data_IF_158584627783
#
_entry.id   IF_158584627783
#
_cell.length_a   1.000
_cell.length_b   1.000
_cell.length_c   1.000
_cell.angle_alpha   90.00
_cell.angle_beta   90.00
_cell.angle_gamma   90.00
#
_symmetry.space_group_name_H-M   'P 1'
#
loop_
_entity.id
_entity.type
_entity.pdbx_description
1 polymer ?
#
# COMPACT_ATOMS: atom_id res chain seq x y z
N UNK A 1 45.75 26.38 -22.75
CA UNK A 1 46.15 27.57 -22.38
C UNK A 1 47.23 27.57 -23.83
N UNK A 2 47.25 28.69 -24.58
CA UNK A 2 47.57 29.21 -26.06
C UNK A 2 47.97 30.42 -26.40
N UNK A 3 49.07 30.73 -26.99
CA UNK A 3 49.29 31.76 -27.49
C UNK A 3 49.34 33.45 -26.81
N UNK A 4 50.81 33.84 -27.25
CA UNK A 4 51.10 34.98 -28.19
C UNK A 4 50.02 36.23 -28.23
N UNK A 5 50.61 37.00 -28.32
CA UNK A 5 51.95 37.74 -28.14
C UNK A 5 52.45 39.24 -28.18
N UNK A 6 53.38 40.03 -28.71
CA UNK A 6 53.30 41.18 -28.90
C UNK A 6 53.72 41.98 -28.04
N UNK A 7 54.87 42.46 -27.81
CA UNK A 7 55.71 43.59 -28.23
C UNK A 7 55.25 45.03 -28.33
N UNK A 8 55.89 45.92 -26.87
CA UNK A 8 56.02 47.80 -27.50
C UNK A 8 57.43 47.98 -27.84
N UNK A 9 57.43 48.90 -28.82
CA UNK A 9 58.81 49.52 -29.17
C UNK A 9 58.55 50.76 -29.64
N UNK A 10 60.10 51.36 -29.78
CA UNK A 10 60.21 52.56 -30.44
C UNK A 10 60.03 53.73 -29.12
N UNK A 11 61.14 54.45 -29.13
CA UNK A 11 61.42 55.82 -29.24
C UNK A 11 62.78 56.48 -29.75
N UNK A 12 61.97 57.32 -30.42
CA UNK A 12 63.38 57.78 -32.03
C UNK A 12 63.58 59.33 -31.58
N UNK A 13 64.59 59.60 -31.68
CA UNK A 13 65.08 61.10 -31.97
C UNK A 13 64.52 61.64 -33.03
N UNK A 14 64.74 63.07 -33.43
CA UNK A 14 65.57 63.80 -33.13
C UNK A 14 64.90 65.08 -32.82
N UNK A 15 65.71 66.18 -32.64
CA UNK A 15 65.14 67.81 -32.77
C UNK A 15 66.71 68.35 -32.56
N UNK A 16 66.74 69.34 -33.26
CA UNK A 16 67.90 70.26 -33.80
C UNK A 16 68.08 71.59 -34.63
N UNK A 17 69.39 72.16 -34.06
CA UNK A 17 69.74 73.23 -34.93
C UNK A 17 68.90 75.03 -34.70
N UNK A 18 69.09 76.05 -34.19
CA UNK A 18 69.79 77.14 -34.75
C UNK A 18 70.60 78.20 -33.75
N UNK A 19 71.76 78.78 -34.57
CA UNK A 19 71.92 79.76 -34.61
C UNK A 19 72.50 80.80 -35.66
N UNK A 20 72.98 82.30 -36.25
CA UNK A 20 73.32 82.79 -35.46
C UNK A 20 73.36 84.81 -35.56
N UNK A 21 73.80 85.28 -35.28
CA UNK A 21 73.26 87.28 -35.58
C UNK A 21 74.93 87.74 -35.00
N UNK A 22 74.74 88.88 -35.41
CA UNK A 22 76.25 89.69 -35.80
C UNK A 22 76.42 91.14 -36.68
N UNK A 23 76.64 91.99 -35.79
CA UNK A 23 77.26 93.49 -36.27
C UNK A 23 77.46 94.46 -35.10
N UNK A 24 78.24 94.78 -34.71
CA UNK A 24 79.49 95.96 -35.64
C UNK A 24 79.00 97.43 -35.84
N UNK A 25 79.94 98.46 -35.55
CA UNK A 25 80.42 99.80 -36.65
C UNK A 25 80.95 100.58 -35.08
N UNK A 26 81.87 101.60 -35.80
CA UNK A 26 82.68 102.51 -35.04
C UNK A 26 82.33 103.99 -35.30
N UNK A 27 82.83 104.97 -34.57
CA UNK A 27 82.91 106.45 -34.84
C UNK A 27 83.40 107.14 -34.28
N UNK A 28 84.36 107.98 -34.87
CA UNK A 28 85.32 109.58 -34.17
C UNK A 28 84.63 110.26 -35.43
N UNK A 29 84.70 112.07 -35.27
CA UNK A 29 86.50 112.72 -35.51
C UNK A 29 86.61 113.89 -35.23
N UNK A 30 87.93 114.67 -35.28
CA UNK A 30 88.42 115.35 -35.77
C UNK A 30 88.39 116.96 -35.27
N UNK A 31 89.52 117.66 -35.04
CA UNK A 31 90.38 118.55 -34.68
C UNK A 31 89.56 119.84 -35.39
N UNK A 32 90.81 121.10 -34.79
CA UNK A 32 91.13 122.45 -35.22
C UNK A 32 90.71 123.42 -35.33
N UNK A 33 90.92 124.87 -36.15
CA UNK A 33 92.35 125.87 -35.50
C UNK A 33 92.68 127.46 -35.12
N UNK A 34 92.90 128.07 -35.34
CA UNK A 34 94.40 128.56 -35.34
C UNK A 34 94.61 129.52 -36.22
N UNK A 35 95.63 130.61 -35.80
CA UNK A 35 96.85 131.17 -36.21
C UNK A 35 96.44 132.74 -36.09
N UNK A 36 98.17 133.81 -36.40
CA UNK A 36 97.84 135.36 -35.91
C UNK A 36 98.82 136.03 -36.88
N UNK A 37 98.93 137.25 -37.54
CA UNK A 37 100.04 137.47 -38.29
C UNK A 37 99.96 139.12 -37.75
N UNK A 38 100.27 140.33 -38.16
CA UNK A 38 101.92 141.10 -38.27
C UNK A 38 102.11 142.42 -38.19
N UNK A 39 103.24 142.91 -38.27
CA UNK A 39 104.04 144.13 -38.25
C UNK A 39 103.17 145.37 -38.91
N UNK A 40 103.30 146.50 -38.55
CA UNK A 40 103.34 147.73 -39.32
C UNK A 40 103.90 149.26 -38.88
N UNK A 41 104.72 149.72 -40.12
CA UNK A 41 105.74 150.63 -39.75
C UNK A 41 105.48 152.14 -39.40
N UNK A 42 106.13 153.15 -38.41
CA UNK A 42 105.84 154.16 -38.17
C UNK A 42 106.16 155.45 -39.06
N UNK A 43 105.21 156.80 -38.76
CA UNK A 43 105.41 158.10 -39.66
C UNK A 43 106.41 159.13 -38.27
N UNK A 44 106.63 160.42 -39.17
CA UNK A 44 107.32 161.26 -38.25
C UNK A 44 106.78 162.49 -38.28
N UNK A 45 106.42 163.50 -37.19
CA UNK A 45 105.57 164.43 -37.31
C UNK A 45 104.50 164.32 -36.24
N UNK A 46 105.64 164.74 -34.74
CA UNK A 46 105.42 164.83 -33.21
C UNK A 46 104.38 165.53 -33.14
N UNK A 47 103.02 165.28 -32.64
CA UNK A 47 102.23 166.06 -31.73
C UNK A 47 102.31 165.73 -30.31
N UNK A 48 102.06 165.51 -29.37
CA UNK A 48 101.68 165.18 -28.15
C UNK A 48 100.67 163.94 -28.22
N UNK A 49 101.50 162.70 -27.42
CA UNK A 49 100.98 161.72 -27.96
C UNK A 49 99.68 160.98 -26.60
N UNK A 50 99.08 161.91 -26.11
CA UNK A 50 97.81 161.78 -25.51
C UNK A 50 96.52 162.03 -26.29
N UNK A 51 95.81 161.02 -26.52
CA UNK A 51 94.59 161.34 -27.81
C UNK A 51 93.95 162.37 -27.82
N UNK A 52 93.63 162.78 -28.63
CA UNK A 52 93.13 164.03 -29.05
C UNK A 52 93.73 165.67 -28.78
N UNK A 53 95.08 165.50 -28.31
CA UNK A 53 96.07 166.60 -28.26
C UNK A 53 96.80 166.71 -29.09
N UNK A 54 96.11 167.87 -29.58
CA UNK A 54 97.32 168.22 -31.15
C UNK A 54 98.10 169.43 -30.99
N UNK A 55 98.61 169.92 -29.28
CA UNK A 55 99.29 170.57 -28.93
C UNK A 55 100.65 169.69 -29.49
N UNK A 56 101.61 170.83 -30.80
CA UNK A 56 103.02 170.35 -31.10
C UNK A 56 104.16 170.42 -30.17
N UNK A 57 105.10 168.94 -29.85
CA UNK A 57 106.27 168.81 -28.95
C UNK A 57 106.83 169.78 -28.92
N UNK A 58 107.14 170.36 -27.75
CA UNK A 58 108.33 170.91 -27.85
C UNK A 58 109.49 170.80 -28.25
N UNK A 59 110.44 171.52 -28.58
CA UNK A 59 111.19 171.58 -29.49
C UNK A 59 112.77 170.88 -29.12
N UNK A 60 113.14 169.61 -29.61
CA UNK A 60 114.13 168.85 -29.03
C UNK A 60 115.76 168.92 -28.21
N UNK A 61 115.42 169.53 -26.95
CA UNK A 61 116.64 170.02 -26.20
C UNK A 61 118.04 168.66 -26.59
N UNK A 62 119.25 168.55 -25.63
CA UNK A 62 119.93 167.20 -25.60
C UNK A 62 119.36 166.43 -24.41
N UNK A 63 118.26 165.46 -25.30
CA UNK A 63 118.07 164.43 -24.03
C UNK A 63 117.05 163.46 -25.03
N UNK A 64 116.46 162.85 -24.39
CA UNK A 64 115.21 162.11 -24.78
C UNK A 64 113.92 162.45 -25.47
N UNK A 65 113.66 162.39 -26.27
CA UNK A 65 112.33 163.06 -27.18
C UNK A 65 110.93 163.34 -26.28
N UNK A 66 110.92 164.29 -25.68
CA UNK A 66 109.26 164.48 -25.00
C UNK A 66 107.83 163.78 -25.77
N UNK A 67 107.40 162.80 -25.71
CA UNK A 67 106.47 162.44 -25.86
C UNK A 67 104.79 163.03 -25.80
N UNK A 68 105.39 163.92 -24.92
CA UNK A 68 104.16 164.60 -24.86
C UNK A 68 104.69 166.44 -24.27
N UNK A 69 103.64 167.36 -24.93
CA UNK A 69 103.93 168.85 -24.99
C UNK A 69 103.77 168.79 -23.39
N UNK A 70 103.67 168.33 -22.50
CA UNK A 70 103.75 168.89 -20.92
C UNK A 70 103.85 167.37 -19.61
N UNK A 71 104.14 167.78 -18.41
CA UNK A 71 103.44 166.73 -17.43
C UNK A 71 102.80 166.27 -17.82
N UNK A 72 101.87 166.94 -17.33
CA UNK A 72 100.23 166.48 -17.24
C UNK A 72 99.80 166.14 -18.42
N UNK A 73 99.88 165.77 -19.64
CA UNK A 73 99.69 164.78 -20.91
C UNK A 73 100.54 163.50 -20.40
N UNK A 74 101.32 163.36 -19.90
CA UNK A 74 102.35 162.58 -19.72
C UNK A 74 101.88 161.42 -18.55
N UNK A 75 101.10 162.59 -17.20
CA UNK A 75 100.28 162.03 -15.98
C UNK A 75 99.51 161.38 -16.93
N UNK A 76 98.61 162.05 -17.48
CA UNK A 76 97.00 161.79 -18.14
C UNK A 76 97.30 160.50 -18.92
N UNK A 77 97.91 160.69 -20.09
CA UNK A 77 98.82 159.03 -20.63
C UNK A 77 99.11 158.37 -19.78
N UNK A 78 99.12 158.09 -18.45
CA UNK A 78 100.03 157.17 -17.84
C UNK A 78 98.18 156.70 -16.84
N UNK A 79 97.28 157.68 -16.60
CA UNK A 79 96.32 156.93 -16.03
C UNK A 79 95.50 156.36 -16.86
N UNK A 80 95.27 157.21 -18.72
CA UNK A 80 94.73 156.70 -19.40
C UNK A 80 94.97 155.31 -19.97
N UNK A 81 96.49 154.52 -19.82
CA UNK A 81 97.12 153.24 -20.01
C UNK A 81 96.78 152.34 -18.76
N UNK A 82 96.70 153.18 -17.87
CA UNK A 82 96.00 151.96 -16.25
C UNK A 82 94.49 151.88 -16.23
N UNK A 83 93.84 152.62 -17.02
CA UNK A 83 92.59 152.21 -17.23
C UNK A 83 92.32 151.55 -18.63
N UNK A 84 92.98 151.75 -19.43
CA UNK A 84 92.51 150.52 -20.81
C UNK A 84 93.52 149.40 -20.38
N UNK A 85 94.47 148.91 -19.33
CA UNK A 85 95.37 147.68 -18.86
C UNK A 85 94.13 147.19 -17.76
N UNK A 86 93.58 147.86 -17.14
CA UNK A 86 92.45 147.57 -16.55
C UNK A 86 90.95 146.79 -16.77
N UNK A 87 90.56 147.61 -18.05
CA UNK A 87 89.65 147.63 -19.04
C UNK A 87 89.64 146.04 -20.07
N UNK A 88 90.73 145.99 -20.21
CA UNK A 88 91.18 144.42 -20.41
C UNK A 88 91.55 143.39 -19.71
N UNK A 89 91.57 143.45 -18.48
CA UNK A 89 91.21 142.60 -17.29
C UNK A 89 89.64 142.10 -16.85
N UNK A 90 89.31 143.42 -15.77
CA UNK A 90 88.20 143.95 -15.87
C UNK A 90 87.21 142.88 -16.93
N UNK A 91 87.19 143.28 -18.12
CA UNK A 91 86.24 143.32 -19.05
C UNK A 91 85.79 141.72 -19.39
N UNK A 92 87.22 140.88 -19.68
CA UNK A 92 86.82 139.23 -19.72
C UNK A 92 86.54 138.96 -18.17
N UNK A 93 87.01 139.66 -17.03
CA UNK A 93 87.01 139.22 -15.55
C UNK A 93 85.23 139.45 -15.53
N UNK A 94 84.42 140.31 -15.75
CA UNK A 94 82.99 140.07 -15.47
C UNK A 94 82.60 139.54 -16.65
N UNK A 95 83.01 138.90 -17.71
CA UNK A 95 82.39 138.12 -18.80
C UNK A 95 82.20 136.61 -17.81
N UNK A 96 83.61 136.00 -17.43
CA UNK A 96 83.93 135.04 -16.53
C UNK A 96 83.07 135.04 -15.28
N UNK A 97 82.64 135.95 -14.67
CA UNK A 97 81.93 135.83 -13.79
C UNK A 97 80.36 135.58 -13.95
N UNK A 98 79.40 136.62 -15.15
CA UNK A 98 78.84 136.62 -15.94
C UNK A 98 78.24 135.30 -16.16
N UNK A 99 78.86 134.30 -16.35
CA UNK A 99 79.03 132.86 -17.24
C UNK A 99 79.26 131.78 -16.19
N UNK A 100 80.54 132.13 -14.92
CA UNK A 100 80.18 131.24 -13.99
C UNK A 100 79.07 131.41 -13.19
N UNK A 101 78.32 132.53 -12.82
CA UNK A 101 77.31 133.25 -12.18
C UNK A 101 75.19 132.56 -13.08
N UNK A 102 75.72 131.93 -14.19
CA UNK A 102 75.12 131.30 -14.79
C UNK A 102 75.01 129.53 -15.17
N UNK A 103 76.32 129.38 -14.39
CA UNK A 103 76.49 127.69 -14.32
C UNK A 103 75.52 126.95 -13.47
N UNK A 104 75.79 127.60 -11.84
CA UNK A 104 74.81 127.17 -11.24
C UNK A 104 73.21 126.93 -11.79
N UNK A 105 72.64 127.96 -12.91
CA UNK A 105 71.64 127.34 -12.56
C UNK A 105 71.33 126.88 -13.93
N UNK A 106 72.47 126.65 -15.14
CA UNK A 106 72.22 125.84 -16.14
C UNK A 106 72.75 123.88 -15.43
N UNK A 107 73.66 124.17 -14.65
CA UNK A 107 73.94 122.78 -13.58
C UNK A 107 72.24 122.18 -12.94
N UNK A 108 71.58 123.26 -12.48
CA UNK A 108 70.67 122.95 -11.76
C UNK A 108 69.39 122.48 -12.41
N UNK A 109 68.90 123.30 -13.63
CA UNK A 109 68.29 123.20 -14.80
C UNK A 109 68.68 121.40 -15.38
N UNK A 110 70.14 121.14 -15.45
CA UNK A 110 70.34 119.44 -15.70
C UNK A 110 70.16 118.41 -14.86
N UNK A 111 70.14 118.92 -13.57
CA UNK A 111 69.91 118.64 -12.32
C UNK A 111 68.31 117.94 -12.29
N UNK A 112 67.91 118.59 -12.56
CA UNK A 112 66.26 118.99 -12.74
C UNK A 112 66.06 117.71 -13.64
N UNK A 113 66.28 117.71 -15.22
CA UNK A 113 66.27 116.91 -16.24
C UNK A 113 66.82 115.72 -16.02
N UNK A 114 67.76 115.40 -15.39
CA UNK A 114 68.42 114.35 -15.00
C UNK A 114 67.47 113.08 -14.03
N UNK A 115 66.89 114.12 -12.74
CA UNK A 115 65.99 113.89 -12.12
C UNK A 115 64.73 113.17 -12.39
N UNK A 116 64.46 114.01 -12.85
CA UNK A 116 63.22 113.68 -13.68
C UNK A 116 62.80 112.64 -15.05
N UNK A 117 64.05 112.47 -15.41
CA UNK A 117 64.44 111.28 -15.88
C UNK A 117 64.34 109.94 -15.42
N UNK A 118 65.53 110.16 -14.42
CA UNK A 118 65.55 108.93 -13.56
C UNK A 118 64.48 108.29 -12.87
N UNK A 119 63.09 109.70 -12.58
CA UNK A 119 61.66 108.72 -11.71
C UNK A 119 61.22 108.70 -12.80
N UNK A 120 61.29 109.21 -14.59
CA UNK A 120 60.36 108.14 -15.19
C UNK A 120 60.88 107.25 -15.77
N UNK A 121 62.14 106.66 -15.76
CA UNK A 121 62.36 105.41 -15.66
C UNK A 121 62.57 104.68 -14.71
N UNK A 122 62.36 105.13 -13.63
CA UNK A 122 61.86 104.45 -12.35
C UNK A 122 60.41 103.94 -12.48
N UNK A 123 59.37 105.07 -12.65
CA UNK A 123 58.50 104.54 -13.38
C UNK A 123 57.83 103.75 -14.09
N UNK A 124 59.07 103.79 -15.48
CA UNK A 124 58.74 103.26 -16.22
C UNK A 124 59.15 101.13 -15.93
N UNK A 125 60.30 101.30 -15.12
CA UNK A 125 60.66 99.98 -14.86
C UNK A 125 59.74 99.14 -13.63
N UNK A 126 58.90 100.30 -12.62
CA UNK A 126 58.06 100.03 -11.70
C UNK A 126 56.52 99.20 -12.43
N UNK A 127 56.66 100.12 -13.03
CA UNK A 127 55.39 99.60 -14.18
C UNK A 127 55.80 98.62 -15.05
N UNK A 128 56.74 98.20 -15.63
CA UNK A 128 57.65 97.27 -16.09
C UNK A 128 57.21 95.82 -15.38
N UNK A 129 57.81 95.70 -14.27
CA UNK A 129 57.66 94.75 -13.20
C UNK A 129 56.39 94.46 -12.74
N UNK A 130 54.98 95.14 -12.29
CA UNK A 130 54.18 95.18 -12.21
C UNK A 130 53.11 94.42 -13.17
N UNK A 131 53.27 94.93 -14.99
CA UNK A 131 53.64 94.17 -15.75
C UNK A 131 53.96 92.32 -15.83
N UNK A 132 54.84 92.22 -15.92
CA UNK A 132 55.60 90.82 -15.32
C UNK A 132 54.91 90.25 -14.73
N UNK A 133 55.21 91.06 -13.46
CA UNK A 133 54.13 90.33 -11.90
C UNK A 133 52.60 89.51 -12.60
N UNK A 134 51.86 90.64 -12.87
CA UNK A 134 50.86 90.71 -13.47
C UNK A 134 50.17 88.98 -13.92
N UNK A 135 51.31 89.32 -15.02
CA UNK A 135 51.26 88.18 -16.49
C UNK A 135 51.64 87.17 -15.63
N UNK A 136 52.65 86.74 -15.06
CA UNK A 136 52.97 85.48 -13.85
C UNK A 136 51.87 84.95 -12.92
N UNK A 137 51.00 86.51 -12.47
CA UNK A 137 50.33 85.32 -11.64
C UNK A 137 49.41 84.63 -12.59
N UNK A 138 48.06 85.35 -13.14
CA UNK A 138 48.24 85.07 -14.15
C UNK A 138 48.16 83.68 -15.16
N UNK A 139 49.27 83.35 -15.56
CA UNK A 139 49.86 82.09 -16.06
C UNK A 139 50.14 81.28 -15.02
N UNK A 140 50.15 81.42 -13.63
CA UNK A 140 50.21 80.55 -12.39
C UNK A 140 48.88 79.99 -12.25
N UNK A 141 47.70 81.23 -12.15
CA UNK A 141 46.19 80.73 -11.57
C UNK A 141 45.70 80.02 -12.89
N UNK A 142 46.34 80.31 -14.55
CA UNK A 142 45.70 79.72 -15.69
C UNK A 142 46.20 78.13 -15.30
N UNK A 143 47.56 78.04 -15.01
CA UNK A 143 48.20 76.54 -14.63
C UNK A 143 47.19 75.62 -13.81
N UNK A 144 47.08 76.48 -12.39
CA UNK A 144 46.28 75.72 -11.37
C UNK A 144 45.06 75.53 -11.81
N UNK A 145 43.98 76.73 -12.80
CA UNK A 145 42.63 76.29 -13.15
C UNK A 145 42.63 75.05 -14.42
N UNK A 146 43.59 74.68 -14.90
CA UNK A 146 43.76 73.43 -15.90
C UNK A 146 43.89 72.40 -15.53
N UNK A 147 45.31 72.47 -14.51
CA UNK A 147 45.70 71.35 -13.26
C UNK A 147 44.35 70.86 -12.61
N UNK A 148 43.49 71.62 -12.42
CA UNK A 148 41.83 71.74 -11.54
C UNK A 148 40.90 71.11 -12.51
N UNK A 149 40.79 71.37 -13.56
CA UNK A 149 40.35 70.63 -15.04
C UNK A 149 40.53 69.43 -14.80
N UNK A 150 41.71 68.68 -15.26
CA UNK A 150 42.47 67.82 -15.86
C UNK A 150 42.02 67.19 -14.02
N UNK A 151 42.36 67.26 -13.14
CA UNK A 151 41.64 66.40 -11.60
C UNK A 151 40.09 66.44 -11.76
N UNK A 152 39.90 66.88 -11.94
CA UNK A 152 38.19 66.40 -12.32
C UNK A 152 37.44 65.43 -13.49
N UNK A 153 38.11 66.16 -14.59
CA UNK A 153 37.98 65.04 -15.72
C UNK A 153 38.46 63.47 -15.66
N UNK A 154 39.98 63.07 -14.81
CA UNK A 154 40.15 62.13 -14.48
C UNK A 154 39.24 61.57 -13.22
N UNK A 155 38.91 61.77 -12.17
CA UNK A 155 37.80 61.96 -11.21
C UNK A 155 36.04 61.12 -12.10
N UNK A 156 35.90 61.87 -13.18
CA UNK A 156 34.78 61.93 -13.77
C UNK A 156 35.00 60.34 -14.39
N UNK A 157 35.74 60.18 -14.75
CA UNK A 157 36.41 58.71 -15.65
C UNK A 157 36.94 57.66 -14.81
N UNK A 158 37.29 58.39 -13.48
CA UNK A 158 37.25 57.26 -12.20
C UNK A 158 36.02 56.73 -11.82
N UNK A 159 34.85 58.06 -11.50
CA UNK A 159 33.64 58.04 -11.31
C UNK A 159 32.70 56.90 -12.41
N UNK A 160 33.12 56.69 -13.67
CA UNK A 160 32.11 56.54 -14.68
C UNK A 160 32.48 54.92 -14.62
N UNK A 161 33.81 54.87 -14.64
CA UNK A 161 34.02 52.97 -14.87
C UNK A 161 34.25 52.61 -13.63
N UNK A 162 33.83 52.82 -11.95
CA UNK A 162 33.37 52.38 -11.36
C UNK A 162 31.67 51.97 -11.80
N UNK A 163 31.05 53.00 -11.87
CA UNK A 163 29.62 52.60 -11.92
C UNK A 163 29.58 51.78 -13.16
N UNK A 164 29.97 51.59 -14.24
CA UNK A 164 30.20 50.80 -15.38
C UNK A 164 30.61 49.15 -14.95
N UNK A 165 31.62 49.60 -14.07
CA UNK A 165 31.98 47.70 -12.97
C UNK A 165 30.43 47.47 -12.66
N UNK A 166 30.42 48.31 -11.71
CA UNK A 166 29.01 48.39 -11.07
C UNK A 166 28.19 47.74 -11.74
N UNK A 167 27.50 47.96 -12.14
CA UNK A 167 26.56 47.48 -13.05
C UNK A 167 27.05 46.25 -14.26
N UNK A 168 27.97 45.68 -14.45
CA UNK A 168 28.63 44.52 -14.89
C UNK A 168 28.34 43.17 -13.96
N UNK A 169 28.54 43.91 -12.51
CA UNK A 169 28.16 43.05 -11.48
C UNK A 169 26.84 43.07 -10.81
N UNK A 170 26.56 43.82 -10.93
CA UNK A 170 24.89 44.06 -10.97
C UNK A 170 23.76 42.92 -11.78
N UNK A 171 24.45 42.95 -13.13
CA UNK A 171 24.03 42.01 -14.63
C UNK A 171 23.93 40.50 -13.89
N UNK A 172 25.37 40.79 -13.41
CA UNK A 172 25.80 39.07 -12.97
C UNK A 172 25.42 38.23 -11.99
N UNK A 173 25.16 39.15 -10.85
CA UNK A 173 24.29 38.68 -9.42
C UNK A 173 22.74 37.95 -9.74
N UNK A 174 22.30 39.09 -10.76
CA UNK A 174 20.89 39.03 -10.58
C UNK A 174 20.48 37.59 -11.93
N UNK A 175 21.43 37.80 -12.83
CA UNK A 175 21.69 36.42 -13.59
C UNK A 175 22.04 35.12 -12.38
N UNK A 176 22.74 35.39 -11.79
CA UNK A 176 22.93 34.02 -10.74
C UNK A 176 21.98 33.53 -10.14
N UNK A 177 20.83 35.00 -9.27
CA UNK A 177 19.90 34.75 -8.91
C UNK A 177 18.52 34.10 -9.83
N UNK A 178 18.35 34.49 -10.45
CA UNK A 178 17.77 33.86 -11.79
C UNK A 178 17.39 32.27 -11.93
N UNK A 179 19.06 32.00 -12.29
CA UNK A 179 19.54 30.51 -12.42
C UNK A 179 19.21 29.82 -10.98
N UNK A 180 19.63 30.37 -10.07
CA UNK A 180 19.35 29.47 -8.46
C UNK A 180 17.67 29.68 -8.24
N UNK A 181 17.28 31.00 -8.49
CA UNK A 181 15.48 30.59 -8.54
C UNK A 181 15.15 29.51 -9.75
N UNK A 182 15.38 29.31 -10.98
CA UNK A 182 15.11 28.26 -11.45
C UNK A 182 15.70 26.77 -11.06
N UNK A 183 16.91 26.74 -10.67
CA UNK A 183 17.35 25.37 -10.10
C UNK A 183 16.48 24.83 -9.00
N UNK A 184 15.98 26.38 -7.78
CA UNK A 184 15.27 25.57 -6.67
C UNK A 184 13.37 25.15 -7.11
N UNK A 185 12.84 26.15 -8.62
CA UNK A 185 11.48 25.18 -8.89
C UNK A 185 11.91 24.04 -9.61
N UNK A 186 13.11 24.11 -10.16
CA UNK A 186 13.23 22.26 -10.86
C UNK A 186 13.57 21.23 -9.89
N UNK A 187 13.75 21.75 -9.08
CA UNK A 187 14.27 21.26 -7.08
C UNK A 187 12.49 20.75 -6.57
N UNK A 188 12.19 21.69 -6.69
CA UNK A 188 10.66 21.79 -5.98
C UNK A 188 9.61 20.94 -6.80
N UNK A 189 9.81 21.28 -8.35
CA UNK A 189 9.01 19.97 -9.47
C UNK A 189 9.28 18.79 -9.17
N UNK A 190 10.29 18.07 -9.04
CA UNK A 190 11.16 16.74 -9.29
C UNK A 190 10.48 16.45 -7.34
N UNK A 191 10.53 17.32 -6.15
CA UNK A 191 9.77 16.86 -4.98
C UNK A 191 8.50 16.34 -5.30
N UNK A 192 7.92 17.24 -5.79
CA UNK A 192 6.03 17.27 -5.74
C UNK A 192 6.04 15.86 -6.54
N UNK A 193 6.61 15.85 -7.87
CA UNK A 193 6.70 14.62 -8.98
C UNK A 193 7.21 13.24 -7.67
N UNK A 194 8.01 12.81 -7.38
CA UNK A 194 8.80 11.73 -6.61
C UNK A 194 7.97 11.21 -5.27
N UNK A 195 7.22 12.87 -3.87
CA UNK A 195 5.75 12.84 -3.97
C UNK A 195 4.13 12.32 -4.38
N UNK A 196 4.28 12.44 -4.92
CA UNK A 196 3.37 12.50 -6.01
C UNK A 196 3.18 10.73 -6.45
N UNK A 197 4.35 10.27 -7.05
CA UNK A 197 4.66 8.55 -7.20
C UNK A 197 4.54 7.41 -5.83
N UNK A 198 5.00 8.22 -4.53
CA UNK A 198 5.18 8.05 -3.35
C UNK A 198 3.82 7.59 -2.90
N UNK A 199 2.48 8.72 -2.91
CA UNK A 199 0.99 8.78 -2.52
C UNK A 199 0.89 8.07 -3.40
N UNK A 200 0.77 7.84 -4.45
CA UNK A 200 0.27 6.49 -5.43
C UNK A 200 0.93 5.31 -4.97
N UNK A 201 2.01 4.87 -4.76
CA UNK A 201 2.37 3.50 -4.34
C UNK A 201 1.43 3.52 -3.03
N UNK A 202 1.20 4.22 -2.08
CA UNK A 202 0.85 4.25 -0.81
C UNK A 202 -0.47 4.01 -1.30
N UNK A 203 -1.71 4.18 -2.16
CA UNK A 203 -2.32 4.23 -2.30
C UNK A 203 -2.81 2.83 -3.08
N UNK A 204 -1.90 1.93 -3.74
CA UNK A 204 -1.90 1.11 -4.43
C UNK A 204 -1.94 -0.24 -3.42
N UNK A 205 -0.67 0.14 -2.07
CA UNK A 205 -0.74 -0.80 -1.07
C UNK A 205 -2.12 -1.15 -0.24
N UNK A 206 -2.54 0.23 0.12
CA UNK A 206 -3.65 0.29 0.94
C UNK A 206 -4.62 -0.47 -0.10
N UNK A 207 -5.12 -0.67 -1.35
CA UNK A 207 -6.21 -0.95 -2.04
C UNK A 207 -5.84 -2.43 -2.19
N UNK A 208 -4.69 -2.82 -2.23
CA UNK A 208 -4.07 -4.44 -2.40
C UNK A 208 -4.46 -4.80 -1.61
N UNK A 209 -4.48 -4.47 0.13
CA UNK A 209 -4.36 -4.37 1.63
C UNK A 209 -5.86 -4.42 1.44
N UNK A 210 -6.92 -4.17 1.56
CA UNK A 210 -7.85 -3.98 1.46
C UNK A 210 -8.56 -5.39 0.95
N UNK A 211 -8.15 -5.48 -0.78
CA UNK A 211 -8.73 -6.37 -1.48
C UNK A 211 -8.05 -7.83 -0.40
N UNK A 212 -6.97 -7.98 -0.65
CA UNK A 212 -6.79 -8.75 0.29
C UNK A 212 -7.09 -9.10 2.30
N UNK A 213 -7.89 -8.60 2.63
CA UNK A 213 -8.24 -8.71 3.87
C UNK A 213 -9.94 -9.05 3.61
N UNK A 214 -10.37 -8.35 2.35
CA UNK A 214 -11.92 -8.96 2.08
C UNK A 214 -11.51 -10.23 1.10
N UNK A 215 -10.43 -10.83 0.85
CA UNK A 215 -10.45 -12.21 0.23
C UNK A 215 -10.23 -13.13 1.64
N UNK A 216 -9.49 -12.52 2.45
CA UNK A 216 -9.51 -13.44 3.94
C UNK A 216 -10.35 -13.50 4.08
N UNK A 217 -11.56 -12.59 4.30
CA UNK A 217 -12.81 -12.53 5.65
C UNK A 217 -13.60 -13.60 4.23
N UNK A 218 -13.44 -13.45 3.26
CA UNK A 218 -14.85 -14.25 2.28
C UNK A 218 -14.07 -15.98 2.36
N UNK A 219 -12.76 -16.06 2.65
CA UNK A 219 -12.81 -17.42 2.70
C UNK A 219 -12.38 -18.14 3.78
N UNK A 220 -12.49 -17.11 5.01
CA UNK A 220 -12.76 -17.45 6.61
C UNK A 220 -14.44 -17.91 6.30
N UNK A 221 -15.25 -17.00 6.24
CA UNK A 221 -16.90 -17.32 5.79
C UNK A 221 -16.89 -18.51 5.20
N UNK A 222 -16.76 -18.64 4.04
CA UNK A 222 -16.23 -20.06 3.17
C UNK A 222 -16.01 -21.36 4.11
N UNK A 223 -15.25 -21.16 4.91
CA UNK A 223 -15.00 -22.43 5.53
C UNK A 223 -15.60 -22.60 6.67
N UNK A 224 -16.36 -21.34 7.40
CA UNK A 224 -17.70 -21.36 8.91
C UNK A 224 -19.05 -21.91 7.98
N UNK A 225 -19.12 -21.42 6.83
CA UNK A 225 -20.01 -22.43 6.71
C UNK A 225 -19.91 -24.08 5.66
N UNK A 226 -18.95 -24.81 5.13
CA UNK A 226 -18.23 -25.66 4.98
C UNK A 226 -18.09 -26.52 6.21
N UNK A 227 -17.62 -26.20 7.57
CA UNK A 227 -17.76 -26.58 8.95
C UNK A 227 -19.49 -26.77 9.43
N UNK A 228 -20.25 -25.92 8.83
CA UNK A 228 -21.76 -25.93 9.47
C UNK A 228 -22.48 -27.08 8.32
N UNK A 229 -21.85 -27.34 7.03
CA UNK A 229 -22.81 -28.57 6.05
C UNK A 229 -21.92 -29.55 6.95
N UNK A 230 -20.84 -29.80 7.02
CA UNK A 230 -20.27 -31.36 7.01
C UNK A 230 -20.85 -31.29 8.54
N UNK A 231 -20.72 -30.47 9.66
CA UNK A 231 -21.79 -31.14 11.15
C UNK A 231 -23.18 -31.69 10.83
N UNK A 232 -23.81 -30.50 10.20
CA UNK A 232 -25.18 -31.35 9.53
C UNK A 232 -25.43 -32.67 8.63
N UNK A 233 -24.50 -32.28 7.76
CA UNK A 233 -24.22 -34.08 7.23
C UNK A 233 -23.90 -35.12 8.53
N UNK A 234 -22.80 -35.28 9.43
CA UNK A 234 -22.76 -35.79 9.88
C UNK A 234 -23.77 -35.76 11.08
N UNK A 235 -24.20 -35.25 11.69
CA UNK A 235 -25.87 -34.82 12.69
C UNK A 235 -26.87 -36.03 12.34
N UNK A 236 -26.69 -35.99 10.66
CA UNK A 236 -28.16 -36.74 10.04
C UNK A 236 -27.51 -38.00 10.01
N UNK A 237 -25.96 -38.24 9.77
CA UNK A 237 -25.39 -39.43 9.87
C UNK A 237 -25.75 -40.43 11.20
N UNK A 238 -25.28 -39.62 11.80
CA UNK A 238 -25.74 -40.46 13.44
C UNK A 238 -27.04 -40.45 13.85
N UNK A 239 -28.30 -39.87 13.08
CA UNK A 239 -29.87 -39.73 13.28
C UNK A 239 -30.22 -40.56 11.95
N UNK A 240 -29.63 -41.35 11.24
CA UNK A 240 -29.82 -42.53 10.23
C UNK A 240 -29.23 -43.93 10.73
N UNK A 241 -28.15 -43.81 11.57
CA UNK A 241 -27.29 -44.73 12.14
C UNK A 241 -28.38 -45.33 13.26
N UNK A 242 -28.87 -44.65 14.19
CA UNK A 242 -29.55 -44.23 15.44
C UNK A 242 -31.15 -44.77 14.93
N UNK A 243 -31.78 -44.55 13.92
CA UNK A 243 -32.83 -44.70 13.61
C UNK A 243 -32.85 -46.22 12.74
N UNK A 244 -31.57 -46.83 12.17
CA UNK A 244 -31.50 -47.94 12.12
C UNK A 244 -30.96 -49.17 12.80
N UNK A 245 -30.29 -48.83 14.27
CA UNK A 245 -29.94 -49.48 14.79
C UNK A 245 -31.71 -50.15 15.90
N UNK A 246 -32.23 -48.84 16.26
CA UNK A 246 -33.61 -48.90 16.78
C UNK A 246 -34.22 -50.02 15.39
N UNK A 247 -34.58 -49.77 14.72
CA UNK A 247 -34.86 -50.97 13.79
C UNK A 247 -34.65 -51.86 14.16
N UNK A 248 -33.21 -52.20 13.93
CA UNK A 248 -32.52 -53.73 14.39
C UNK A 248 -33.24 -54.22 15.56
N UNK A 249 -32.75 -53.71 16.76
CA UNK A 249 -33.71 -54.21 17.95
C UNK A 249 -34.91 -54.59 17.82
N UNK A 250 -36.03 -53.44 17.42
CA UNK A 250 -37.44 -54.10 16.76
C UNK A 250 -37.41 -55.28 16.55
N UNK A 251 -36.97 -55.33 15.13
CA UNK A 251 -36.56 -56.68 14.70
C UNK A 251 -36.08 -58.10 15.84
N UNK A 252 -35.29 -57.60 16.11
CA UNK A 252 -34.80 -58.61 16.65
C UNK A 252 -35.58 -59.21 18.69
N UNK A 253 -35.95 -58.02 18.94
CA UNK A 253 -37.61 -58.54 20.12
C UNK A 253 -38.67 -58.68 19.05
N UNK A 254 -39.17 -58.54 17.96
CA UNK A 254 -40.04 -59.26 17.22
C UNK A 254 -39.69 -60.92 17.25
N UNK A 255 -38.72 -60.99 16.53
CA UNK A 255 -38.14 -62.36 16.43
C UNK A 255 -37.90 -63.31 17.55
N UNK A 256 -37.49 -62.53 19.00
CA UNK A 256 -37.25 -63.09 19.93
C UNK A 256 -38.88 -63.55 20.62
N UNK A 257 -39.69 -62.68 20.63
CA UNK A 257 -41.35 -62.76 21.03
C UNK A 257 -41.64 -64.34 20.05
N UNK A 258 -41.51 -64.26 18.69
CA UNK A 258 -41.59 -65.41 18.18
C UNK A 258 -41.07 -66.85 18.30
N UNK A 259 -39.55 -66.34 18.78
CA UNK A 259 -39.21 -67.77 19.63
C UNK A 259 -39.75 -68.11 20.87
N UNK A 260 -40.09 -67.18 21.45
CA UNK A 260 -40.89 -68.01 22.89
C UNK A 260 -41.98 -68.13 22.49
N UNK A 261 -42.97 -67.46 21.63
CA UNK A 261 -44.42 -68.48 20.85
C UNK A 261 -44.40 -69.77 20.21
N UNK A 262 -42.88 -69.89 19.56
CA UNK A 262 -43.00 -71.42 19.26
C UNK A 262 -42.61 -72.33 19.83
N UNK A 263 -41.74 -71.60 21.15
CA UNK A 263 -41.25 -72.69 22.27
C UNK A 263 -42.65 -73.05 23.06
N UNK A 264 -43.32 -71.89 23.46
CA UNK A 264 -44.66 -72.32 23.78
C UNK A 264 -44.99 -72.82 23.54
N UNK A 265 -46.10 -72.84 21.43
CA UNK A 265 -46.99 -73.44 20.93
C UNK A 265 -45.70 -75.15 20.82
N UNK A 266 -44.62 -75.35 20.91
CA UNK A 266 -43.98 -76.52 20.94
C UNK A 266 -44.54 -77.51 22.30
N UNK A 267 -43.99 -76.50 23.12
CA UNK A 267 -44.33 -77.46 24.36
C UNK A 267 -45.81 -77.50 25.27
N UNK A 268 -46.67 -76.58 24.50
CA UNK A 268 -48.35 -77.08 24.45
C UNK A 268 -48.06 -78.31 23.80
N UNK A 269 -48.16 -78.57 22.43
CA UNK A 269 -47.80 -79.45 21.27
C UNK A 269 -47.78 -80.79 21.92
N UNK A 270 -46.50 -80.57 22.87
CA UNK A 270 -46.05 -82.09 23.64
C UNK A 270 -46.72 -82.52 24.35
N UNK A 271 -47.28 -81.55 25.46
CA UNK A 271 -48.22 -81.73 26.47
C UNK A 271 -49.07 -82.75 25.53
N UNK A 272 -49.97 -82.34 24.70
CA UNK A 272 -51.33 -82.47 23.92
C UNK A 272 -51.00 -83.92 23.60
N UNK A 273 -49.79 -84.12 23.15
CA UNK A 273 -49.40 -85.54 22.27
C UNK A 273 -49.14 -86.67 23.40
N UNK A 274 -48.13 -86.26 24.69
CA UNK A 274 -48.31 -86.85 26.26
C UNK A 274 -49.72 -87.36 26.12
N UNK A 275 -50.58 -86.00 26.54
CA UNK A 275 -52.10 -86.40 26.80
C UNK A 275 -52.85 -87.50 25.99
N UNK A 276 -52.71 -86.76 24.66
CA UNK A 276 -53.33 -88.04 23.71
C UNK A 276 -52.83 -89.50 23.66
N UNK A 277 -51.26 -89.73 23.74
CA UNK A 277 -50.31 -90.67 24.41
C UNK A 277 -50.81 -91.45 25.17
N UNK A 278 -51.19 -90.63 26.62
CA UNK A 278 -52.02 -91.22 27.90
C UNK A 278 -53.48 -91.87 27.47
N UNK A 279 -54.23 -90.94 26.70
CA UNK A 279 -55.82 -91.21 26.22
C UNK A 279 -55.87 -92.68 25.51
N UNK A 280 -54.68 -92.59 24.70
CA UNK A 280 -54.69 -93.91 23.16
C UNK A 280 -54.35 -94.94 24.43
N UNK A 281 -53.11 -94.90 25.26
CA UNK A 281 -53.23 -96.02 25.90
C UNK A 281 -54.11 -95.88 27.32
N UNK A 282 -54.86 -95.21 27.76
CA UNK A 282 -56.06 -95.62 28.59
C UNK A 282 -57.54 -96.25 27.68
N UNK A 283 -57.41 -95.88 26.30
CA UNK A 283 -58.09 -96.80 25.57
C UNK A 283 -57.70 -98.31 25.00
N UNK A 284 -56.62 -97.98 24.86
CA UNK A 284 -55.95 -100.13 24.85
C UNK A 284 -56.47 -100.81 25.63
N UNK A 285 -55.74 -99.76 27.06
CA UNK A 285 -56.15 -100.92 28.33
C UNK A 285 -57.69 -101.44 28.37
N UNK A 286 -58.53 -100.09 27.74
CA UNK A 286 -59.95 -100.75 28.05
C UNK A 286 -60.22 -101.52 27.24
N UNK A 287 -59.77 -101.65 25.63
CA UNK A 287 -60.57 -102.35 24.57
C UNK A 287 -59.69 -103.86 24.90
N UNK A 288 -58.44 -103.95 25.51
CA UNK A 288 -57.85 -105.38 26.01
C UNK A 288 -58.42 -105.97 26.98
N UNK A 289 -58.51 -104.93 28.30
CA UNK A 289 -59.74 -105.71 29.37
C UNK A 289 -61.03 -105.71 28.72
N UNK A 290 -61.93 -105.37 27.81
CA UNK A 290 -62.68 -105.74 27.35
C UNK A 290 -62.93 -107.33 26.14
N UNK A 291 -61.88 -106.91 25.30
CA UNK A 291 -61.58 -108.61 25.28
C UNK A 291 -61.18 -109.44 25.64
N UNK A 292 -60.41 -109.04 27.10
CA UNK A 292 -60.23 -109.95 28.19
C UNK A 292 -61.80 -110.59 28.58
N UNK A 293 -62.29 -109.38 29.05
CA UNK A 293 -64.22 -109.49 29.87
C UNK A 293 -64.58 -110.82 28.85
N UNK A 294 -64.56 -110.61 27.41
CA UNK A 294 -65.41 -111.42 26.30
C UNK A 294 -65.06 -112.45 26.30
N UNK A 295 -63.72 -112.59 26.37
CA UNK A 295 -62.99 -114.16 26.25
C UNK A 295 -63.23 -114.71 27.46
N UNK A 296 -62.95 -114.52 28.96
CA UNK A 296 -63.64 -114.61 29.99
C UNK A 296 -65.23 -115.37 29.80
N UNK A 297 -65.88 -114.38 28.89
CA UNK A 297 -67.49 -114.41 28.98
C UNK A 297 -67.47 -115.26 27.87
N UNK A 298 -67.11 -115.75 27.08
CA UNK A 298 -66.58 -117.22 25.69
C UNK A 298 -66.35 -118.24 26.66
N UNK A 299 -65.65 -118.38 27.58
CA UNK A 299 -65.18 -119.64 27.86
C UNK A 299 -65.43 -119.75 29.20
N UNK A 300 -66.65 -119.17 29.82
CA UNK A 300 -68.15 -119.57 30.36
C UNK A 300 -68.68 -120.25 30.10
N UNK A 301 -69.49 -119.32 28.73
CA UNK A 301 -70.51 -119.88 27.88
C UNK A 301 -70.24 -120.91 27.50
N UNK A 302 -68.99 -121.59 26.92
CA UNK A 302 -68.39 -123.15 26.06
C UNK A 302 -68.53 -123.64 27.35
N UNK A 303 -67.89 -123.63 28.97
CA UNK A 303 -67.83 -124.36 29.86
C UNK A 303 -69.37 -124.75 30.21
N UNK A 304 -70.49 -123.22 30.15
CA UNK A 304 -72.08 -123.66 30.35
C UNK A 304 -72.66 -124.53 29.27
N UNK A 305 -72.17 -123.95 28.42
CA UNK A 305 -72.94 -125.23 26.70
C UNK A 305 -71.90 -126.83 27.08
N UNK A 306 -71.01 -127.08 27.68
CA UNK A 306 -70.24 -128.47 27.32
C UNK A 306 -70.89 -129.04 28.32
N UNK A 307 -70.79 -128.26 29.67
CA UNK A 307 -71.66 -128.52 31.18
C UNK A 307 -73.69 -128.66 30.71
N UNK A 308 -74.06 -128.25 29.52
CA UNK A 308 -75.27 -129.07 29.08
C UNK A 308 -75.05 -129.99 28.37
N UNK A 309 -74.25 -129.49 27.16
CA UNK A 309 -73.62 -131.51 26.48
C UNK A 309 -74.14 -132.47 27.48
N UNK A 310 -72.92 -132.41 28.42
CA UNK A 310 -73.00 -133.28 29.38
C UNK A 310 -74.05 -134.04 30.20
N UNK A 311 -75.35 -133.21 30.11
CA UNK A 311 -76.53 -132.98 31.19
C UNK A 311 -76.99 -134.09 30.26
N UNK A 312 -77.60 -133.39 29.20
CA UNK A 312 -78.38 -133.72 27.51
C UNK A 312 -77.82 -135.16 27.13
N UNK A 313 -76.40 -135.15 27.08
CA UNK A 313 -76.23 -136.56 26.79
C UNK A 313 -75.95 -137.74 27.95
N UNK A 314 -75.86 -137.19 29.54
CA UNK A 314 -76.88 -138.25 30.12
C UNK A 314 -78.26 -138.12 30.46
N UNK A 315 -79.09 -136.87 29.93
CA UNK A 315 -80.69 -137.39 29.43
C UNK A 315 -80.73 -138.39 28.50
N UNK A 316 -80.07 -138.27 27.46
CA UNK A 316 -80.17 -138.89 26.39
C UNK A 316 -79.95 -140.31 26.50
N UNK A 317 -78.82 -140.81 27.43
CA UNK A 317 -78.78 -141.74 27.57
C UNK A 317 -79.73 -142.50 28.82
N UNK A 318 -80.33 -142.31 29.46
CA UNK A 318 -81.47 -142.38 30.22
C UNK A 318 -82.71 -142.89 29.53
N UNK A 319 -82.89 -141.81 28.47
CA UNK A 319 -83.92 -142.09 27.29
C UNK A 319 -83.71 -142.80 26.17
N UNK A 320 -82.74 -143.26 26.22
CA UNK A 320 -82.18 -144.67 25.46
C UNK A 320 -82.56 -146.08 26.30
N UNK A 321 -82.07 -145.84 28.15
CA UNK A 321 -82.27 -147.14 28.59
C UNK A 321 -84.13 -147.43 28.73
N UNK A 322 -84.43 -146.64 29.21
CA UNK A 322 -85.95 -146.48 29.17
C UNK A 322 -86.60 -146.37 27.83
N UNK A 323 -86.10 -146.10 27.03
CA UNK A 323 -86.97 -146.74 25.60
C UNK A 323 -86.76 -148.11 25.53
N UNK A 324 -85.38 -149.00 25.86
CA UNK A 324 -85.16 -150.55 25.63
C UNK A 324 -85.70 -151.31 26.51
N UNK A 325 -86.35 -150.31 28.01
CA UNK A 325 -87.03 -150.86 28.88
C UNK A 325 -88.85 -150.77 28.05
N UNK A 326 -89.10 -150.33 27.78
CA UNK A 326 -90.50 -149.84 27.13
C UNK A 326 -90.34 -151.07 26.27
N UNK A 327 -89.34 -151.33 25.19
CA UNK A 327 -89.38 -152.64 24.05
C UNK A 327 -89.63 -153.71 24.81
N UNK A 328 -88.58 -153.81 26.18
CA UNK A 328 -88.78 -155.10 26.63
C UNK A 328 -89.72 -155.55 27.03
N UNK A 329 -90.59 -154.19 27.10
CA UNK A 329 -92.39 -154.78 27.69
C UNK A 329 -93.35 -155.05 26.55
N UNK A 330 -93.16 -154.23 25.33
CA UNK A 330 -93.56 -154.68 24.61
C UNK A 330 -93.64 -156.06 23.84
N UNK A 331 -92.50 -156.07 23.78
CA UNK A 331 -92.52 -158.09 23.16
C UNK A 331 -92.93 -159.04 24.12
N UNK A 332 -92.99 -158.81 25.37
CA UNK A 332 -93.61 -159.70 26.53
C UNK A 332 -94.97 -159.15 26.14
N UNK A 333 -95.68 -157.73 25.73
CA UNK A 333 -97.45 -158.10 25.49
C UNK A 333 -97.34 -158.58 24.32
N UNK A 334 -96.65 -158.52 23.12
CA UNK A 334 -97.11 -159.13 22.17
C UNK A 334 -96.77 -161.27 22.05
N UNK A 335 -95.97 -161.61 22.87
CA UNK A 335 -96.24 -162.73 23.56
C UNK A 335 -97.27 -163.46 23.93
N UNK A 336 -97.30 -162.45 24.72
CA UNK A 336 -98.54 -162.67 25.66
C UNK A 336 -100.46 -162.75 24.93
N UNK A 337 -100.52 -161.84 23.91
CA UNK A 337 -101.23 -161.60 22.99
C UNK A 337 -101.32 -162.38 22.28
N UNK A 338 -100.24 -163.34 21.05
CA UNK A 338 -99.91 -164.15 20.42
C UNK A 338 -100.85 -165.49 21.41
N UNK A 339 -100.55 -165.92 22.43
CA UNK A 339 -100.98 -166.76 23.53
C UNK A 339 -102.46 -166.97 23.83
N UNK A 340 -103.32 -165.33 24.32
CA UNK A 340 -104.50 -165.57 24.19
C UNK A 340 -105.19 -165.64 23.05
N UNK A 341 -104.74 -165.15 21.71
CA UNK A 341 -105.19 -165.83 20.66
C UNK A 341 -105.39 -167.03 20.12
N UNK A 342 -104.33 -167.98 20.30
CA UNK A 342 -104.45 -169.79 20.80
C UNK A 342 -105.67 -169.96 21.18
N UNK A 343 -105.72 -169.39 22.33
CA UNK A 343 -106.58 -170.14 24.08
C UNK A 343 -107.62 -169.24 23.36
N UNK A 344 -107.94 -168.50 22.82
CA UNK A 344 -109.19 -168.00 22.30
C UNK A 344 -109.70 -168.60 20.86
N UNK A 345 -108.89 -169.55 20.28
CA UNK A 345 -108.99 -170.21 19.16
C UNK A 345 -109.78 -171.85 19.92
N UNK A 346 -109.13 -171.99 20.98
CA UNK A 346 -109.55 -173.71 21.22
C UNK A 346 -111.23 -173.28 22.18
N UNK A 347 -110.97 -172.36 22.72
CA UNK A 347 -112.79 -171.95 23.10
C UNK A 347 -113.63 -172.09 22.40
N UNK A 348 -113.63 -171.62 21.27
CA UNK A 348 -114.68 -171.56 19.70
C UNK A 348 -114.79 -173.11 19.47
N UNK A 349 -113.71 -173.42 18.97
CA UNK A 349 -113.42 -174.97 18.89
C UNK A 349 -114.60 -175.59 19.84
N UNK A 350 -114.08 -175.46 21.06
CA UNK A 350 -115.21 -176.17 21.85
C UNK A 350 -116.68 -175.97 22.00
N UNK A 351 -116.70 -174.90 21.93
CA UNK A 351 -118.34 -174.10 21.71
C UNK A 351 -119.44 -174.71 20.49
N UNK A 352 -118.79 -174.97 19.31
CA UNK A 352 -118.76 -175.47 17.98
C UNK A 352 -119.54 -176.89 18.55
N UNK A 353 -118.36 -177.49 19.05
CA UNK A 353 -118.41 -178.77 19.51
C UNK A 353 -120.06 -179.03 20.42
N UNK A 354 -120.08 -178.43 21.29
CA UNK A 354 -121.05 -178.43 22.29
C UNK A 354 -122.59 -177.78 21.72
N UNK A 355 -122.45 -176.67 20.81
CA UNK A 355 -124.05 -176.52 20.13
C UNK A 355 -124.32 -177.44 19.20
N UNK A 356 -123.51 -178.07 18.46
CA UNK A 356 -124.02 -179.56 17.93
C UNK A 356 -124.61 -180.80 18.86
N UNK A 357 -124.23 -180.87 20.05
CA UNK A 357 -124.97 -181.12 20.96
C UNK A 357 -126.06 -181.28 21.23
N UNK A 358 -126.28 -180.13 21.37
CA UNK A 358 -127.34 -179.34 22.42
C UNK A 358 -129.09 -179.67 20.95
N UNK A 359 -128.52 -179.38 19.83
CA UNK A 359 -129.45 -179.43 18.58
C UNK A 359 -129.68 -180.66 18.58
N UNK A 360 -129.41 -182.19 18.52
CA UNK A 360 -129.64 -183.38 18.68
C UNK A 360 -130.85 -183.64 19.96
N UNK A 361 -130.87 -182.92 21.15
CA UNK A 361 -131.69 -182.98 22.12
C UNK A 361 -133.09 -182.67 21.91
N UNK A 362 -133.24 -181.43 21.65
CA UNK A 362 -134.43 -180.31 21.32
C UNK A 362 -135.52 -181.30 20.75
N UNK A 363 -135.52 -181.67 19.84
CA UNK A 363 -136.90 -182.45 19.01
C UNK A 363 -137.31 -183.40 19.83
N UNK A 364 -137.39 -183.97 20.98
CA UNK A 364 -138.47 -184.54 20.84
C UNK A 364 -139.11 -183.73 22.66
N UNK A 365 -139.43 -182.47 23.07
CA UNK A 365 -139.85 -181.92 23.87
C UNK A 365 -140.33 -179.99 23.48
N UNK A 366 -141.20 -180.40 22.10
CA UNK A 366 -141.79 -178.97 22.16
C UNK A 366 -142.66 -178.64 23.23
N UNK A 367 -143.07 -177.45 23.60
CA UNK A 367 -144.43 -176.47 23.89
C UNK A 367 -144.03 -176.24 25.35
N UNK A 368 -142.97 -175.69 26.16
CA UNK A 368 -143.26 -174.84 27.36
C UNK A 368 -142.78 -173.73 27.73
N UNK A 369 -143.34 -172.31 27.10
CA UNK A 369 -143.46 -171.23 26.56
C UNK A 369 -142.25 -170.51 27.42
N UNK A 370 -140.95 -169.87 26.75
CA UNK A 370 -141.56 -167.86 26.34
C UNK A 370 -142.21 -167.22 27.13
N UNK A 371 -141.51 -166.40 27.14
CA UNK A 371 -140.36 -165.26 26.66
C UNK A 371 -140.46 -163.85 27.04
N UNK A 372 -139.25 -163.13 27.82
CA UNK A 372 -139.40 -162.22 27.58
C UNK A 372 -137.55 -161.66 28.55
N UNK A 373 -136.99 -160.62 28.28
CA UNK A 373 -136.25 -160.46 28.07
C UNK A 373 -135.08 -159.66 30.22
N UNK A 374 -134.09 -160.06 29.95
CA UNK A 374 -132.98 -160.19 30.88
C UNK A 374 -131.61 -160.28 30.13
N UNK A 375 -130.31 -159.13 30.87
CA UNK A 375 -130.23 -158.36 31.93
C UNK A 375 -129.08 -157.33 31.84
N UNK A 376 -128.79 -156.52 32.56
CA UNK A 376 -128.21 -156.33 33.88
C UNK A 376 -126.43 -157.08 33.93
N UNK A 377 -125.84 -156.77 34.79
CA UNK A 377 -125.47 -156.01 35.76
C UNK A 377 -124.14 -155.22 35.84
N UNK A 378 -124.00 -154.13 36.84
CA UNK A 378 -122.83 -153.12 37.77
C UNK A 378 -121.29 -154.21 37.71
N UNK A 379 -120.17 -154.27 38.09
CA UNK A 379 -119.85 -152.68 38.88
C UNK A 379 -118.46 -151.65 38.85
N UNK A 380 -118.59 -150.89 39.19
CA UNK A 380 -116.82 -150.35 39.93
C UNK A 380 -115.57 -150.85 39.72
N UNK A 381 -114.88 -149.11 40.17
CA UNK A 381 -113.51 -148.84 40.03
C UNK A 381 -112.66 -149.94 40.48
N UNK A 382 -111.08 -149.68 41.23
CA UNK A 382 -110.71 -148.33 40.67
C UNK A 382 -108.96 -147.66 39.92
N UNK A 383 -108.09 -147.52 40.37
CA UNK A 383 -107.50 -146.45 40.02
C UNK A 383 -106.19 -146.66 39.24
N UNK A 384 -105.78 -144.95 38.64
CA UNK A 384 -104.08 -144.88 38.69
C UNK A 384 -103.88 -144.98 37.17
N UNK A 385 -103.00 -144.10 36.41
CA UNK A 385 -102.01 -143.89 35.50
C UNK A 385 -101.73 -143.10 34.60
N UNK A 386 -100.37 -142.25 35.20
CA UNK A 386 -99.12 -141.52 34.86
C UNK A 386 -99.35 -140.68 33.46
N UNK A 387 -99.56 -139.48 33.15
CA UNK A 387 -98.38 -138.69 32.32
C UNK A 387 -98.38 -137.15 32.44
N UNK A 388 -97.21 -136.50 33.77
CA UNK A 388 -96.07 -135.83 32.51
C UNK A 388 -95.91 -135.37 31.61
N UNK A 389 -94.95 -134.12 31.86
CA UNK A 389 -94.27 -133.45 33.23
C UNK A 389 -94.36 -132.13 32.31
N UNK A 390 -93.52 -131.21 33.39
CA UNK A 390 -92.82 -130.06 33.12
C UNK A 390 -91.98 -129.67 31.83
#
# INVERSE_FOLDING_TARGET
MSSEDIAAAGSGVPEADQRPGRQEVLGEPVASPGAMPEDGPARPGGECALAGCTQPLPPPGRGRPAKYCGKAHADQASRDRRAADAAAVDEPLRRAEALAGRLPDAIGGLQEQLTALTEALAQAQSGALARVQRAEAEAVAARQAEADADARAAEADRARARADADAVDAVRARRAAEQEAERDRAALERVRADAAETVAAHAQLRDAAREGQAAAEAARDAKVAELRETRQAHEQDLARRDAAARAEAGRLDAARADLTRTIDALTAAREALATAGGEARAERARAEAAEHARDVALDRRVQDLQAAADLAAGEAADARASLAACQAVSDRLETALSAARAEAAEQRERAARAEAAAVAAQRLGDDRRNQDDRSAPQPEDPPGGARQPT
#
